data_IF_716030538865
#
_entry.id   IF_716030538865
#
_cell.length_a   1.000
_cell.length_b   1.000
_cell.length_c   1.000
_cell.angle_alpha   90.00
_cell.angle_beta   90.00
_cell.angle_gamma   90.00
#
_symmetry.space_group_name_H-M   'P 1'
#
loop_
_entity.id
_entity.type
_entity.pdbx_description
1 polymer ?
#
# COMPACT_ATOMS: atom_id res chain seq x y z
N UNK A 1 38.56 -20.88 -20.30
CA UNK A 1 37.53 -20.45 -21.40
C UNK A 1 36.14 -20.43 -20.81
N UNK A 2 35.89 -21.38 -19.72
CA UNK A 2 35.12 -22.80 -19.20
C UNK A 2 34.35 -21.42 -18.03
N UNK A 3 35.09 -21.22 -17.72
CA UNK A 3 34.76 -20.43 -15.88
C UNK A 3 33.89 -19.23 -16.39
N UNK A 4 34.31 -18.46 -17.41
CA UNK A 4 33.40 -16.99 -17.97
C UNK A 4 31.73 -17.78 -18.17
N UNK A 5 31.45 -18.36 -18.47
CA UNK A 5 30.73 -18.92 -19.30
C UNK A 5 29.49 -19.39 -17.83
N UNK A 6 29.88 -19.79 -16.81
CA UNK A 6 29.04 -20.03 -15.60
C UNK A 6 29.34 -18.97 -14.65
N UNK A 7 29.91 -17.74 -14.85
CA UNK A 7 29.69 -16.86 -13.85
C UNK A 7 28.32 -15.68 -14.33
N UNK A 8 27.95 -15.94 -16.40
CA UNK A 8 26.83 -15.23 -16.87
C UNK A 8 25.71 -15.95 -16.61
N UNK A 9 25.78 -16.92 -15.92
CA UNK A 9 24.31 -17.75 -15.67
C UNK A 9 23.64 -17.51 -14.21
N UNK A 10 24.63 -17.19 -13.19
CA UNK A 10 24.12 -17.27 -12.16
C UNK A 10 23.72 -15.52 -11.25
N UNK A 11 23.11 -14.93 -12.83
CA UNK A 11 23.44 -13.38 -12.31
C UNK A 11 22.26 -12.74 -13.20
N UNK A 12 21.24 -13.81 -13.22
CA UNK A 12 19.92 -13.00 -13.73
C UNK A 12 19.04 -13.65 -11.98
N UNK A 13 19.04 -13.11 -11.32
CA UNK A 13 18.59 -12.85 -10.12
C UNK A 13 17.06 -11.98 -10.45
N UNK A 14 16.27 -12.91 -10.87
CA UNK A 14 14.67 -12.03 -10.83
C UNK A 14 15.02 -10.81 -9.87
N UNK A 15 15.31 -9.67 -10.33
CA UNK A 15 15.03 -8.36 -9.58
C UNK A 15 13.85 -8.00 -9.76
N UNK A 16 13.00 -8.10 -8.39
CA UNK A 16 11.49 -7.99 -8.29
C UNK A 16 11.33 -6.57 -8.68
N UNK A 17 10.05 -6.89 -9.55
CA UNK A 17 9.91 -5.37 -10.31
C UNK A 17 8.81 -4.62 -9.26
N UNK A 18 9.04 -3.49 -9.41
CA UNK A 18 8.31 -2.23 -8.29
C UNK A 18 7.46 -1.67 -9.20
N UNK A 19 5.89 -1.43 -9.03
CA UNK A 19 5.61 0.12 -9.58
C UNK A 19 5.13 0.65 -8.32
N UNK A 20 5.47 1.97 -8.19
CA UNK A 20 4.67 2.64 -7.98
C UNK A 20 3.67 3.70 -8.60
N UNK A 21 2.22 3.41 -8.51
CA UNK A 21 1.50 3.97 -9.26
C UNK A 21 0.94 5.35 -8.43
N UNK A 22 1.26 6.44 -9.14
CA UNK A 22 1.35 7.78 -8.52
C UNK A 22 0.31 8.39 -8.75
N UNK A 23 -0.78 8.75 -7.74
CA UNK A 23 -1.79 9.31 -7.69
C UNK A 23 -1.74 10.99 -7.39
N UNK A 24 -0.75 11.69 -7.51
CA UNK A 24 -0.81 13.09 -7.79
C UNK A 24 -0.69 13.36 -6.40
N UNK A 25 0.26 12.77 -5.53
CA UNK A 25 0.38 13.23 -4.13
C UNK A 25 2.14 13.61 -3.97
N UNK A 26 2.24 14.82 -3.04
CA UNK A 26 3.31 15.21 -2.68
C UNK A 26 4.38 14.43 -2.17
N UNK A 27 3.93 13.54 -1.41
CA UNK A 27 4.77 12.70 -0.42
C UNK A 27 5.12 11.27 -1.31
N UNK A 28 4.73 11.25 -2.54
CA UNK A 28 4.65 10.09 -3.54
C UNK A 28 6.61 9.67 -3.35
N UNK A 29 7.36 10.82 -3.68
CA UNK A 29 8.72 10.70 -3.72
C UNK A 29 9.23 10.00 -2.59
N UNK A 30 8.57 10.41 -1.08
CA UNK A 30 8.88 10.28 -0.21
C UNK A 30 8.99 8.26 0.38
N UNK A 31 7.87 8.17 0.10
CA UNK A 31 7.40 6.81 -0.24
C UNK A 31 8.36 6.07 -1.47
N UNK A 32 8.44 5.97 -2.64
CA UNK A 32 9.39 5.79 -3.36
C UNK A 32 10.99 5.28 -2.95
N UNK A 33 11.35 6.69 -2.22
CA UNK A 33 12.87 6.64 -1.80
C UNK A 33 12.47 5.36 -0.45
N UNK A 34 11.78 5.50 0.37
CA UNK A 34 12.01 4.14 1.05
C UNK A 34 11.46 3.31 0.79
N UNK A 35 11.07 2.69 -0.16
CA UNK A 35 11.21 1.26 -0.99
C UNK A 35 12.17 0.99 -1.09
N UNK A 36 12.52 2.06 -2.47
CA UNK A 36 13.86 1.60 -3.22
C UNK A 36 15.14 1.27 -1.62
N UNK A 37 14.87 1.76 -0.71
CA UNK A 37 15.98 1.91 0.46
C UNK A 37 15.58 -0.09 0.95
N UNK A 38 14.48 -0.04 1.19
CA UNK A 38 14.11 -1.78 1.71
C UNK A 38 14.03 -2.42 0.81
N UNK A 39 13.98 -2.18 -0.18
CA UNK A 39 14.11 -2.95 -1.66
C UNK A 39 15.04 -3.47 -1.74
N UNK A 40 16.22 -2.56 -1.95
CA UNK A 40 17.23 -2.18 -2.41
C UNK A 40 17.70 -2.40 -4.01
N UNK A 41 16.16 -2.25 -4.77
CA UNK A 41 16.09 -2.08 -5.89
C UNK A 41 15.70 -0.36 -6.42
N UNK A 42 15.72 -0.17 -7.58
CA UNK A 42 14.55 0.77 -8.31
C UNK A 42 13.32 0.35 -8.29
N UNK A 43 12.62 1.21 -7.97
CA UNK A 43 11.32 1.61 -8.56
C UNK A 43 10.97 1.91 -9.69
N UNK A 44 10.05 1.91 -10.60
CA UNK A 44 9.34 2.55 -10.98
C UNK A 44 7.94 3.58 -10.87
N UNK A 45 7.82 4.79 -11.30
CA UNK A 45 7.02 5.80 -10.85
C UNK A 45 6.30 6.36 -11.69
N UNK A 46 5.24 5.75 -12.23
CA UNK A 46 3.86 5.72 -13.28
C UNK A 46 2.52 6.45 -12.91
N UNK A 47 2.86 7.72 -13.46
CA UNK A 47 1.34 8.72 -12.97
C UNK A 47 -0.12 7.29 -13.18
N UNK A 48 -0.85 7.40 -12.46
CA UNK A 48 -2.12 7.07 -12.80
C UNK A 48 -2.97 6.88 -14.64
N UNK A 49 -2.42 8.23 -14.77
CA UNK A 49 -3.08 8.35 -16.42
C UNK A 49 -1.84 8.51 -17.48
N UNK A 50 -0.93 8.11 -16.56
CA UNK A 50 0.00 7.93 -18.10
C UNK A 50 0.36 6.09 -18.38
N UNK A 51 0.23 5.43 -17.68
CA UNK A 51 0.67 4.15 -17.93
C UNK A 51 -0.84 3.38 -18.61
N UNK A 52 -1.09 2.70 -19.79
CA UNK A 52 -1.69 1.61 -19.47
C UNK A 52 -1.95 0.31 -18.76
N UNK A 53 -3.47 0.25 -18.35
CA UNK A 53 -3.37 -0.90 -17.66
C UNK A 53 -2.77 -2.25 -17.55
N UNK A 54 -2.60 -2.49 -19.11
CA UNK A 54 -2.25 -3.97 -19.40
C UNK A 54 0.08 -3.85 -19.47
N UNK A 55 0.17 -2.89 -18.77
CA UNK A 55 1.65 -2.35 -18.86
C UNK A 55 2.07 -2.46 -17.24
N UNK A 56 0.88 -3.03 -16.46
CA UNK A 56 0.90 -3.28 -14.96
C UNK A 56 1.71 -4.59 -14.55
N UNK A 57 1.13 -5.68 -15.63
CA UNK A 57 1.25 -6.80 -15.87
C UNK A 57 2.88 -7.35 -15.94
N UNK A 58 4.06 -6.38 -15.95
CA UNK A 58 5.23 -6.63 -16.05
C UNK A 58 5.85 -6.50 -14.47
N UNK A 59 4.93 -5.92 -13.59
CA UNK A 59 5.34 -5.87 -11.69
C UNK A 59 5.03 -7.07 -11.75
N UNK A 60 5.83 -7.35 -9.94
CA UNK A 60 5.43 -8.52 -9.27
C UNK A 60 4.73 -7.74 -8.11
N UNK A 61 5.12 -6.50 -7.49
CA UNK A 61 4.53 -5.56 -6.42
C UNK A 61 3.76 -4.14 -7.48
N UNK A 62 2.94 -3.81 -6.42
CA UNK A 62 2.22 -2.33 -6.47
C UNK A 62 2.18 -2.02 -5.71
N UNK A 63 2.31 -0.46 -5.63
CA UNK A 63 2.09 0.36 -4.23
C UNK A 63 1.10 1.36 -5.22
N UNK A 64 0.39 1.57 -4.78
CA UNK A 64 -0.76 2.38 -4.82
C UNK A 64 -0.29 4.03 -3.76
N UNK A 65 -0.20 4.96 -4.66
CA UNK A 65 0.14 5.98 -3.36
C UNK A 65 -1.00 6.64 -2.83
N UNK A 66 -0.37 7.64 -1.94
CA UNK A 66 -1.47 8.50 -1.41
C UNK A 66 -2.29 9.70 -2.71
N UNK A 67 -2.87 10.24 -2.88
CA UNK A 67 -3.41 10.91 -3.71
C UNK A 67 -4.83 12.17 -3.16
N UNK A 68 -4.99 13.31 -4.15
CA UNK A 68 -6.38 13.89 -3.70
C UNK A 68 -7.83 13.35 -3.91
N UNK A 69 -8.37 14.10 -3.25
CA UNK A 69 -9.69 13.55 -3.86
C UNK A 69 -10.56 12.21 -3.21
N UNK A 70 -10.87 11.41 -4.46
CA UNK A 70 -11.86 10.37 -4.12
C UNK A 70 -11.28 9.18 -5.27
N UNK A 71 -10.68 7.78 -4.73
CA UNK A 71 -10.23 7.15 -5.49
C UNK A 71 -11.12 6.49 -7.05
N UNK A 72 -12.42 7.00 -7.33
CA UNK A 72 -12.99 6.95 -8.38
C UNK A 72 -12.40 8.16 -8.97
N UNK A 73 -11.95 8.99 -8.65
CA UNK A 73 -11.40 10.14 -9.88
C UNK A 73 -10.14 10.43 -9.99
N UNK A 74 -9.59 9.02 -9.77
CA UNK A 74 -7.83 8.84 -10.08
C UNK A 74 -7.31 8.17 -10.67
N UNK A 75 -7.54 8.02 -12.26
CA UNK A 75 -7.29 7.66 -13.08
C UNK A 75 -7.24 6.27 -13.40
N UNK A 76 -6.77 5.28 -13.68
CA UNK A 76 -6.79 3.86 -13.43
C UNK A 76 -6.68 2.84 -12.63
N UNK A 77 -6.91 3.85 -11.04
CA UNK A 77 -6.12 3.35 -9.70
C UNK A 77 -7.33 2.86 -9.39
N UNK A 78 -8.69 2.53 -9.66
CA UNK A 78 -10.16 1.37 -9.34
C UNK A 78 -9.98 0.09 -9.98
N UNK A 79 -9.17 0.62 -11.14
CA UNK A 79 -9.20 -0.97 -12.73
C UNK A 79 -7.91 -1.68 -12.23
N UNK A 80 -6.54 -1.05 -11.45
CA UNK A 80 -5.84 -1.53 -11.38
C UNK A 80 -5.84 -2.18 -10.04
N UNK A 81 -6.41 -2.19 -9.23
CA UNK A 81 -7.03 -3.06 -8.14
C UNK A 81 -8.03 -3.85 -8.76
N UNK A 82 -8.70 -3.90 -9.55
CA UNK A 82 -9.89 -4.97 -9.83
C UNK A 82 -9.42 -6.23 -10.45
N UNK A 83 -8.03 -5.33 -11.51
CA UNK A 83 -7.73 -6.48 -12.63
C UNK A 83 -6.18 -6.92 -11.98
N UNK A 84 -5.42 -6.86 -11.40
CA UNK A 84 -4.27 -7.06 -10.36
C UNK A 84 -4.25 -7.69 -8.84
N UNK A 85 -5.71 -7.50 -7.94
CA UNK A 85 -5.69 -8.11 -6.96
C UNK A 85 -5.38 -9.97 -6.42
N UNK A 86 -6.14 -10.13 -7.70
CA UNK A 86 -6.20 -12.05 -7.71
C UNK A 86 -4.46 -12.47 -7.90
N UNK A 87 -3.59 -11.11 -8.68
CA UNK A 87 -2.35 -12.18 -9.25
C UNK A 87 -1.03 -11.55 -8.74
N UNK A 88 -1.45 -10.03 -8.37
CA UNK A 88 0.11 -9.46 -7.97
C UNK A 88 -0.16 -8.99 -6.31
N UNK A 89 1.17 -8.55 -6.07
CA UNK A 89 1.44 -7.95 -4.60
C UNK A 89 0.83 -6.83 -4.65
N UNK A 90 -0.15 -6.30 -3.54
CA UNK A 90 -0.99 -5.12 -3.82
C UNK A 90 -0.45 -4.00 -2.11
N UNK A 91 -0.15 -3.00 -1.80
CA UNK A 91 -0.51 -2.18 -1.50
C UNK A 91 -0.80 -1.02 -1.45
N UNK A 92 -1.62 -0.70 -0.77
CA UNK A 92 -2.78 1.11 -1.14
C UNK A 92 -2.39 1.73 0.27
N UNK A 93 -1.41 2.83 0.31
CA UNK A 93 -1.22 4.03 1.17
C UNK A 93 -2.62 5.10 0.47
N UNK A 94 -3.11 5.54 1.68
CA UNK A 94 -4.17 6.39 1.62
C UNK A 94 -4.94 5.98 1.15
N UNK A 95 -5.36 6.68 -0.50
CA UNK A 95 -6.22 6.68 -1.22
C UNK A 95 -6.39 5.67 -1.96
N UNK A 96 -4.72 4.82 -2.13
CA UNK A 96 -5.07 3.48 -2.12
C UNK A 96 -5.32 2.39 -1.79
N UNK A 97 -5.55 3.16 0.02
CA UNK A 97 -6.24 2.18 0.45
C UNK A 97 -7.86 2.10 0.55
N UNK A 98 -8.05 3.21 0.39
CA UNK A 98 -9.76 3.69 0.09
C UNK A 98 -9.92 3.29 -1.08
N UNK A 99 -9.60 2.78 -2.36
CA UNK A 99 -9.46 2.62 -3.45
C UNK A 99 -9.93 0.55 -3.37
N UNK A 100 -8.71 0.30 -2.55
CA UNK A 100 -8.65 -1.23 -2.26
C UNK A 100 -10.23 -1.34 -1.29
N UNK A 101 -10.88 -0.78 -0.90
CA UNK A 101 -12.10 -0.92 0.06
C UNK A 101 -13.25 -0.53 -1.35
N UNK A 102 -13.36 0.18 -1.71
CA UNK A 102 -14.27 0.34 -2.55
C UNK A 102 -14.54 -0.51 -3.94
N UNK A 103 -13.24 -1.24 -4.14
CA UNK A 103 -13.17 -2.26 -5.41
C UNK A 103 -13.84 -3.48 -4.56
N UNK A 104 -13.71 -3.93 -3.42
CA UNK A 104 -14.32 -5.11 -3.15
C UNK A 104 -15.82 -4.51 -2.23
N UNK A 105 -16.39 -3.51 -2.90
CA UNK A 105 -17.90 -3.08 -2.47
C UNK A 105 -17.95 -2.54 -1.03
N UNK A 106 -16.49 -2.17 -0.56
CA UNK A 106 -16.75 -1.07 1.09
C UNK A 106 -17.53 0.46 0.14
N UNK A 107 -17.66 1.65 1.49
CA UNK A 107 -18.17 2.48 1.26
C UNK A 107 -16.64 3.66 1.95
N UNK A 108 -17.20 4.86 1.61
CA UNK A 108 -15.91 5.65 2.21
C UNK A 108 -17.14 7.23 2.95
N UNK A 109 -16.68 6.78 4.01
CA UNK A 109 -17.17 8.58 4.74
C UNK A 109 -16.91 9.40 4.90
N UNK A 110 -17.09 10.60 5.08
CA UNK A 110 -15.99 11.75 5.12
C UNK A 110 -16.33 12.33 7.12
N UNK A 111 -15.38 11.88 7.08
CA UNK A 111 -15.05 12.29 8.79
C UNK A 111 -15.31 14.10 9.08
N UNK A 112 -15.76 14.47 10.16
CA UNK A 112 -15.82 15.44 10.41
C UNK A 112 -14.87 16.12 10.88
N UNK A 113 -13.63 15.64 11.47
CA UNK A 113 -12.08 16.23 11.38
C UNK A 113 -11.25 16.10 10.32
N UNK A 114 -10.56 17.02 9.53
CA UNK A 114 -9.42 17.08 8.66
C UNK A 114 -7.95 16.67 9.41
N UNK A 115 -8.20 15.43 9.35
CA UNK A 115 -6.42 15.49 9.60
C UNK A 115 -5.45 15.86 8.33
N UNK A 116 -4.17 16.85 9.01
CA UNK A 116 -3.19 17.07 8.40
C UNK A 116 -1.94 17.63 8.93
N UNK A 117 -1.18 16.45 9.09
CA UNK A 117 0.12 16.40 9.57
C UNK A 117 -0.45 16.17 11.27
N UNK A 118 -1.13 14.79 11.18
CA UNK A 118 -1.49 14.50 12.92
C UNK A 118 -0.74 13.45 13.27
N UNK A 119 -0.18 13.36 13.92
CA UNK A 119 0.40 12.19 14.60
C UNK A 119 -0.61 11.25 15.61
N UNK A 120 -1.17 9.85 15.36
CA UNK A 120 -2.11 9.10 15.92
C UNK A 120 -1.64 7.58 16.58
N UNK A 121 -2.54 7.04 17.20
CA UNK A 121 -2.30 5.75 18.01
C UNK A 121 -2.94 4.58 16.90
N UNK A 122 -2.14 3.91 16.09
CA UNK A 122 -2.78 2.90 15.61
C UNK A 122 -2.44 1.33 16.78
N UNK A 123 -3.55 0.68 17.04
CA UNK A 123 -3.91 -0.55 17.37
C UNK A 123 -3.98 -1.70 16.58
N UNK A 124 -3.14 -2.23 16.12
CA UNK A 124 -2.67 -3.85 15.42
C UNK A 124 -3.68 -4.56 16.07
N UNK A 125 -4.85 -5.00 15.88
CA UNK A 125 -6.18 -6.05 16.11
C UNK A 125 -5.79 -7.16 15.50
N UNK A 126 -5.58 -7.69 14.60
CA UNK A 126 -5.40 -8.73 13.77
C UNK A 126 -3.54 -9.78 13.80
N UNK A 127 -3.65 -10.89 14.56
CA UNK A 127 -2.56 -11.43 15.08
C UNK A 127 -1.92 -12.26 13.43
N UNK A 128 -3.19 -12.09 12.58
CA UNK A 128 -2.82 -12.43 11.19
C UNK A 128 -2.36 -11.43 10.28
N UNK A 129 -2.25 -9.76 10.62
CA UNK A 129 -1.39 -8.72 10.08
C UNK A 129 -0.22 -8.57 9.42
N UNK A 130 0.26 -9.08 8.80
CA UNK A 130 1.26 -9.27 7.77
C UNK A 130 2.10 -8.57 7.77
N UNK A 131 1.90 -7.04 7.47
CA UNK A 131 2.52 -5.67 7.44
C UNK A 131 2.91 -5.52 8.65
N UNK A 132 2.35 -5.76 9.79
CA UNK A 132 2.54 -5.44 11.08
C UNK A 132 3.68 -6.57 11.85
N UNK A 133 4.17 -8.02 11.25
CA UNK A 133 4.88 -8.87 11.58
C UNK A 133 6.12 -8.00 12.50
N UNK A 134 6.25 -8.54 13.57
CA UNK A 134 7.14 -8.01 14.60
C UNK A 134 7.30 -6.49 15.19
N UNK A 135 6.26 -6.09 14.68
CA UNK A 135 5.72 -4.68 15.26
C UNK A 135 5.07 -5.30 16.71
N UNK A 136 5.47 -3.59 17.46
CA UNK A 136 4.80 -3.68 19.02
C UNK A 136 3.01 -3.54 18.24
N UNK A 137 2.01 -3.71 19.48
CA UNK A 137 0.43 -3.66 18.78
C UNK A 137 -0.37 -2.36 18.93
N UNK A 138 0.64 -1.24 19.32
CA UNK A 138 0.63 -0.26 18.65
C UNK A 138 1.65 0.69 18.51
N UNK A 139 1.30 1.17 17.54
CA UNK A 139 1.96 2.05 16.71
C UNK A 139 1.51 3.66 16.58
N UNK A 140 2.92 4.23 16.44
CA UNK A 140 2.47 5.99 16.02
C UNK A 140 2.23 5.84 14.76
N UNK A 141 0.94 6.63 13.60
CA UNK A 141 1.09 6.66 12.93
C UNK A 141 0.80 8.27 11.94
N UNK A 142 1.41 8.64 11.05
CA UNK A 142 0.79 9.75 10.79
C UNK A 142 -0.84 10.49 9.45
N UNK A 143 -1.51 11.13 10.13
CA UNK A 143 -2.44 11.11 9.00
C UNK A 143 -2.57 12.45 8.41
N UNK A 144 -3.19 12.31 7.31
CA UNK A 144 -2.69 13.07 6.17
C UNK A 144 -4.36 13.04 5.37
N UNK A 145 -5.70 13.08 5.99
CA UNK A 145 -6.90 12.27 5.17
C UNK A 145 -8.01 12.85 6.15
N UNK A 146 -9.50 13.26 5.43
CA UNK A 146 -10.67 13.70 5.49
C UNK A 146 -11.84 12.70 4.81
N UNK A 147 -11.43 11.42 4.79
CA UNK A 147 -12.32 10.62 4.18
C UNK A 147 -11.48 8.85 4.96
N UNK A 148 -12.38 8.00 4.91
CA UNK A 148 -12.23 6.88 6.00
C UNK A 148 -12.93 5.78 4.94
N UNK A 149 -12.75 4.74 5.19
CA UNK A 149 -13.46 3.59 4.92
C UNK A 149 -14.34 3.29 5.94
N UNK A 150 -15.39 3.12 5.77
CA UNK A 150 -16.43 2.64 6.30
C UNK A 150 -16.91 1.42 7.54
N UNK A 151 -16.99 1.50 8.72
CA UNK A 151 -16.54 0.50 9.22
C UNK A 151 -17.83 -0.55 9.26
N UNK A 152 -19.03 0.22 9.05
CA UNK A 152 -21.08 -0.36 9.34
C UNK A 152 -21.02 -1.26 7.40
N UNK A 153 -20.08 -1.03 6.57
CA UNK A 153 -20.40 -1.34 5.38
C UNK A 153 -18.95 -1.65 5.17
N UNK A 154 -18.17 -2.54 5.88
CA UNK A 154 -17.13 -2.97 5.43
C UNK A 154 -17.06 -4.55 4.65
N UNK A 155 -16.11 -4.62 3.51
CA UNK A 155 -16.38 -5.60 2.90
C UNK A 155 -16.29 -7.37 3.65
N UNK A 156 -16.80 -8.32 3.17
CA UNK A 156 -16.24 -9.73 3.82
C UNK A 156 -15.16 -9.92 3.26
N UNK A 157 -15.09 -9.74 2.14
CA UNK A 157 -13.35 -9.89 1.39
C UNK A 157 -12.32 -9.51 1.93
N UNK A 158 -12.58 -8.65 2.91
CA UNK A 158 -11.22 -7.57 3.54
C UNK A 158 -11.59 -8.31 5.06
N UNK A 159 -10.18 -7.87 6.07
CA UNK A 159 -10.07 -7.78 7.29
C UNK A 159 -9.68 -6.66 7.69
N UNK A 160 -10.26 -6.14 8.82
CA UNK A 160 -9.39 -4.69 9.73
C UNK A 160 -7.74 -5.59 10.09
N UNK A 161 -7.23 -4.56 9.97
CA UNK A 161 -5.78 -5.46 10.62
C UNK A 161 -5.41 -4.15 12.12
N UNK A 162 -5.72 -3.02 11.92
CA UNK A 162 -5.30 -1.79 12.34
C UNK A 162 -6.58 -0.60 12.53
N UNK A 163 -6.72 -0.09 13.70
CA UNK A 163 -7.95 0.45 13.91
C UNK A 163 -7.37 2.05 14.96
N UNK A 164 -8.04 3.29 14.86
CA UNK A 164 -7.51 4.51 15.81
C UNK A 164 -8.31 4.17 17.10
N UNK A 165 -8.09 4.81 18.08
CA UNK A 165 -8.73 4.94 19.35
C UNK A 165 -10.42 5.19 19.67
N UNK A 166 -11.00 5.36 18.02
CA UNK A 166 -12.34 5.96 18.21
C UNK A 166 -12.76 4.40 17.43
N UNK A 167 -11.91 3.21 16.91
CA UNK A 167 -12.47 2.45 16.26
C UNK A 167 -12.27 2.43 14.62
N UNK A 168 -11.71 3.67 14.09
CA UNK A 168 -11.87 3.79 12.65
C UNK A 168 -10.69 3.47 12.29
N UNK A 169 -10.62 2.30 10.58
CA UNK A 169 -9.70 1.61 10.32
C UNK A 169 -8.45 2.19 9.89
N UNK A 170 -7.32 1.90 10.04
CA UNK A 170 -5.83 2.69 9.84
C UNK A 170 -5.11 1.20 9.21
N UNK A 171 -5.66 0.20 9.39
CA UNK A 171 -5.24 -0.88 8.12
C UNK A 171 -6.49 -2.01 7.97
N UNK A 172 -6.55 -2.54 6.42
CA UNK A 172 -6.96 -3.75 5.94
C UNK A 172 -6.16 -4.52 5.19
N UNK A 173 -6.82 -6.21 5.28
CA UNK A 173 -5.83 -6.63 4.22
C UNK A 173 -7.16 -7.90 3.53
N UNK A 174 -6.75 -8.32 2.24
CA UNK A 174 -7.60 -9.14 1.88
C UNK A 174 -7.76 -10.99 2.21
N UNK A 175 -8.59 -11.38 2.79
CA UNK A 175 -8.59 -12.59 2.97
C UNK A 175 -7.38 -13.64 2.84
N UNK A 176 -7.97 -13.26 0.79
CA UNK A 176 -7.15 -14.64 0.35
C UNK A 176 -5.84 -14.15 -1.22
N UNK A 177 -5.59 -12.84 -1.06
CA UNK A 177 -5.11 -12.06 -1.87
C UNK A 177 -3.93 -11.78 -1.25
N UNK A 178 -2.64 -11.50 -1.58
CA UNK A 178 -1.65 -10.85 -1.23
C UNK A 178 -2.11 -8.75 -1.20
N UNK A 179 -2.75 -8.58 -0.73
CA UNK A 179 -3.64 -7.35 -1.09
C UNK A 179 -3.88 -6.73 0.41
N UNK A 180 -3.29 -5.23 0.62
CA UNK A 180 -3.06 -5.00 1.71
C UNK A 180 -3.32 -3.15 1.31
N UNK A 181 -3.90 -2.86 2.98
CA UNK A 181 -3.97 -1.05 2.94
C UNK A 181 -3.77 -0.66 3.99
N UNK A 182 -3.13 0.78 4.24
CA UNK A 182 -2.80 1.28 5.36
C UNK A 182 -3.44 3.04 4.90
N UNK A 183 -4.04 3.42 6.12
CA UNK A 183 -4.97 4.23 5.82
C UNK A 183 -3.90 5.84 6.01
N UNK A 184 -2.68 5.83 6.75
CA UNK A 184 -1.56 6.61 7.55
C UNK A 184 -0.74 6.32 6.28
N UNK A 185 -0.08 7.21 6.14
CA UNK A 185 1.19 7.51 5.43
C UNK A 185 2.77 6.98 6.36
N UNK A 186 3.25 5.76 5.77
CA UNK A 186 4.51 5.31 6.10
C UNK A 186 5.01 5.80 5.95
N UNK A 187 5.28 6.81 5.01
CA UNK A 187 6.60 7.99 4.46
C UNK A 187 6.62 9.05 5.14
N UNK A 188 5.71 9.23 5.91
CA UNK A 188 5.44 10.25 7.04
C UNK A 188 6.46 9.96 8.15
N UNK A 189 7.18 10.93 8.70
CA UNK A 189 7.75 10.91 9.84
C UNK A 189 7.20 11.19 11.28
N UNK A 190 6.28 11.63 11.09
CA UNK A 190 5.16 10.75 12.32
C UNK A 190 4.99 9.72 12.35
N UNK A 191 5.60 8.85 11.39
CA UNK A 191 5.20 7.51 11.41
C UNK A 191 6.40 6.32 11.40
N UNK A 192 7.60 6.33 12.87
CA UNK A 192 8.73 5.86 12.85
C UNK A 192 8.81 4.45 12.46
N UNK A 193 7.70 3.44 12.32
CA UNK A 193 8.12 2.17 11.97
C UNK A 193 7.04 2.01 10.50
N UNK A 194 7.22 3.34 9.66
CA UNK A 194 6.73 3.07 8.34
C UNK A 194 7.70 2.05 7.44
N UNK A 195 9.31 2.20 7.85
CA UNK A 195 10.21 1.51 6.79
C UNK A 195 9.78 0.17 7.17
N UNK A 196 9.75 -0.47 8.93
CA UNK A 196 9.22 -1.96 8.62
C UNK A 196 7.81 -2.09 7.92
N UNK A 197 7.28 -1.75 8.35
CA UNK A 197 5.83 -1.57 7.04
C UNK A 197 6.22 -2.14 5.65
N UNK A 198 6.54 -0.93 5.27
CA UNK A 198 7.02 -1.31 3.67
C UNK A 198 7.89 -2.56 3.76
N UNK A 199 9.07 -2.72 4.84
CA UNK A 199 9.83 -4.01 4.41
C UNK A 199 9.59 -4.97 4.49
N UNK A 200 8.10 -5.34 5.48
CA UNK A 200 7.44 -6.53 5.92
C UNK A 200 6.78 -6.44 4.36
N UNK A 201 6.17 -5.52 3.48
CA UNK A 201 5.48 -5.86 2.42
C UNK A 201 6.16 -6.34 1.33
N UNK A 202 7.38 -5.93 0.91
CA UNK A 202 8.34 -6.17 0.26
C UNK A 202 8.69 -8.03 0.58
N UNK A 203 8.72 -8.68 1.76
CA UNK A 203 9.22 -9.64 1.72
C UNK A 203 7.66 -10.20 1.84
N UNK A 204 6.88 -10.02 1.44
CA UNK A 204 5.40 -11.35 1.05
C UNK A 204 5.53 -11.55 -0.07
N UNK A 205 4.99 -12.75 -0.38
CA UNK A 205 5.26 -13.49 -1.51
C UNK A 205 3.70 -13.56 -1.93
N UNK A 206 3.71 -13.56 -3.09
CA UNK A 206 2.39 -13.40 -3.92
C UNK A 206 1.48 -15.02 -4.20
#
# INVERSE_FOLDING_TARGET
RLWLIFAKVFLFKNCMKILVLDNYDSFTYNLVQMVEQAARSRVDVLRNDEIALEDIEQYDKIILSPGPGLPRDAGILMEAVREYAGRKSILGVCLGHQAIAEVFMGSLVHLPEVFHGVSSEAEIISSEALLFRGLPPKISVGRYHSWSVDADNFPEALEITAVDEQGRIMALQHREYDVHGVQFHPESVLTPLGKSILANFLTLKP
#
